data_IF_925853665792
#
_entry.id   IF_925853665792
#
_cell.length_a   1.000
_cell.length_b   1.000
_cell.length_c   1.000
_cell.angle_alpha   90.00
_cell.angle_beta   90.00
_cell.angle_gamma   90.00
#
_symmetry.space_group_name_H-M   'P 1'
#
loop_
_entity.id
_entity.type
_entity.pdbx_description
1 polymer ?
#
# COMPACT_ATOMS: atom_id res chain seq x y z
N UNK A 1 -7.12 7.86 3.23
CA UNK A 1 -7.83 7.37 2.27
C UNK A 1 -7.67 5.79 2.24
N UNK A 2 -8.89 5.25 2.42
CA UNK A 2 -9.05 3.99 2.28
C UNK A 2 -8.24 2.84 1.05
N UNK A 3 -7.86 2.29 1.19
CA UNK A 3 -7.12 1.21 0.04
C UNK A 3 -8.26 0.61 -0.56
N UNK A 4 -9.58 0.38 0.04
CA UNK A 4 -11.37 -0.52 -0.25
C UNK A 4 -11.01 -0.68 -1.99
N UNK A 5 -11.12 0.73 -2.35
CA UNK A 5 -11.33 0.62 -3.77
C UNK A 5 -10.63 -0.43 -5.06
N UNK A 6 -9.44 0.04 -4.35
CA UNK A 6 -8.41 -0.52 -5.54
C UNK A 6 -8.73 -2.11 -4.74
N UNK A 7 -9.10 -3.08 -3.68
CA UNK A 7 -9.43 -4.35 -3.99
C UNK A 7 -10.33 -4.88 -4.25
N UNK A 8 -11.03 -3.45 -5.30
CA UNK A 8 -12.58 -4.54 -6.13
C UNK A 8 -12.34 -5.48 -7.23
N UNK A 9 -12.60 -6.70 -6.66
CA UNK A 9 -12.84 -7.86 -7.52
C UNK A 9 -11.64 -8.60 -6.61
N UNK A 10 -10.81 -8.74 -6.14
CA UNK A 10 -9.96 -9.17 -5.00
C UNK A 10 -10.46 -10.10 -4.26
N UNK A 11 -10.13 -10.86 -3.66
CA UNK A 11 -10.24 -11.66 -2.68
C UNK A 11 -9.14 -12.02 -1.55
N UNK A 12 -9.80 -11.29 -0.54
CA UNK A 12 -8.75 -11.20 0.77
C UNK A 12 -9.52 -11.63 1.82
N UNK A 13 -9.09 -11.94 3.07
CA UNK A 13 -9.81 -12.00 4.24
C UNK A 13 -9.82 -11.01 4.64
N UNK A 14 -10.67 -10.78 5.92
CA UNK A 14 -10.85 -9.11 6.44
C UNK A 14 -9.54 -8.84 6.87
N UNK A 15 -8.57 -9.67 7.85
CA UNK A 15 -7.61 -9.49 8.56
C UNK A 15 -6.77 -8.89 7.87
N UNK A 16 -6.76 -9.67 6.75
CA UNK A 16 -5.32 -9.35 5.25
C UNK A 16 -6.02 -7.58 5.26
N UNK A 17 -6.92 -7.63 4.76
CA UNK A 17 -7.52 -6.42 3.85
C UNK A 17 -7.06 -5.25 5.36
N UNK A 18 -7.29 -5.36 6.32
CA UNK A 18 -6.82 -4.36 7.24
C UNK A 18 -5.02 -3.92 7.43
N UNK A 19 -4.52 -5.04 7.04
CA UNK A 19 -3.29 -4.84 7.10
C UNK A 19 -2.71 -3.95 6.17
N UNK A 20 -3.30 -4.34 5.13
CA UNK A 20 -3.10 -3.74 4.13
C UNK A 20 -3.63 -2.20 3.88
N UNK A 21 -4.95 -2.02 4.06
CA UNK A 21 -5.27 -0.69 4.70
C UNK A 21 -4.28 0.22 5.71
N UNK A 22 -3.95 -0.85 6.82
CA UNK A 22 -2.76 -0.31 7.24
C UNK A 22 -1.46 0.72 6.97
N UNK A 23 -0.66 -0.51 6.13
CA UNK A 23 0.27 -0.38 5.52
C UNK A 23 0.26 1.02 4.66
N UNK A 24 -1.15 0.62 3.31
CA UNK A 24 -1.32 1.73 2.63
C UNK A 24 -1.01 3.45 3.38
N UNK A 25 -2.10 3.32 4.49
CA UNK A 25 -2.31 5.05 5.22
C UNK A 25 -0.82 5.35 5.90
N UNK A 26 0.08 3.77 6.10
CA UNK A 26 1.20 4.64 6.82
C UNK A 26 2.15 4.75 5.71
N UNK A 27 2.20 4.61 4.22
CA UNK A 27 2.66 4.89 3.38
C UNK A 27 2.63 6.19 3.23
N UNK A 28 1.61 6.87 2.37
CA UNK A 28 0.96 7.75 2.04
C UNK A 28 1.18 9.05 3.29
N UNK A 29 1.39 8.36 4.20
CA UNK A 29 1.84 9.48 5.29
C UNK A 29 3.40 9.77 5.38
N UNK A 30 3.83 8.82 5.05
CA UNK A 30 5.06 8.72 5.12
C UNK A 30 5.58 9.53 3.97
N UNK A 31 4.80 9.65 2.80
CA UNK A 31 5.75 10.18 1.89
C UNK A 31 4.80 11.76 1.66
N UNK A 32 3.82 12.18 2.42
CA UNK A 32 3.13 13.04 2.44
C UNK A 32 2.38 13.46 1.43
N UNK A 33 1.53 12.30 0.60
CA UNK A 33 0.47 12.33 -0.54
C UNK A 33 -1.06 12.70 0.35
N UNK A 34 -1.03 13.18 0.71
CA UNK A 34 -2.13 14.07 1.12
C UNK A 34 -3.55 14.69 0.37
N UNK A 35 -2.57 15.41 -0.24
CA UNK A 35 -2.71 16.39 -1.16
C UNK A 35 -2.33 15.48 -2.63
N UNK A 36 -1.93 14.68 -3.10
CA UNK A 36 -1.47 14.46 -4.30
C UNK A 36 -2.18 13.47 -4.83
N UNK A 37 -1.81 13.40 -6.36
CA UNK A 37 -2.54 12.86 -7.18
C UNK A 37 -2.64 11.13 -7.04
N UNK A 38 -4.09 10.87 -7.61
CA UNK A 38 -4.35 9.53 -7.63
C UNK A 38 -3.53 8.59 -8.29
N UNK A 39 -2.72 8.63 -8.74
CA UNK A 39 -1.57 8.04 -9.66
C UNK A 39 -0.69 7.75 -8.74
N UNK A 40 -0.02 8.50 -7.42
CA UNK A 40 0.76 7.55 -6.55
C UNK A 40 -0.06 6.86 -5.67
N UNK A 41 -1.22 7.03 -5.17
CA UNK A 41 -1.22 6.43 -4.60
C UNK A 41 -2.30 5.24 -4.94
N UNK A 42 -2.37 4.87 -6.19
CA UNK A 42 -3.05 3.78 -7.16
C UNK A 42 -1.62 2.95 -7.05
N UNK A 43 -0.47 3.64 -7.26
CA UNK A 43 0.89 2.49 -8.02
C UNK A 43 1.33 2.00 -6.39
N UNK A 44 0.97 2.80 -5.16
CA UNK A 44 1.08 2.49 -3.67
C UNK A 44 0.35 1.07 -3.32
N UNK A 45 -0.92 1.91 -3.38
CA UNK A 45 -2.20 0.65 -3.28
C UNK A 45 -1.66 -0.70 -4.34
N UNK A 46 -0.89 -0.61 -5.18
CA UNK A 46 -1.15 -1.86 -6.39
C UNK A 46 0.22 -2.53 -5.49
N UNK A 47 1.13 -2.25 -5.19
CA UNK A 47 2.17 -2.71 -4.84
C UNK A 47 2.13 -3.72 -3.44
N UNK A 48 1.39 -2.67 -2.64
CA UNK A 48 0.90 -3.32 -1.15
C UNK A 48 0.30 -4.67 -1.68
N UNK A 49 -1.06 -4.59 -2.55
CA UNK A 49 -1.64 -6.08 -3.19
C UNK A 49 -1.11 -6.65 -3.70
N UNK A 50 0.34 -6.45 -4.23
CA UNK A 50 0.95 -7.43 -4.44
C UNK A 50 1.58 -8.16 -3.83
N UNK A 51 1.99 -7.41 -2.52
CA UNK A 51 3.35 -7.87 -1.66
C UNK A 51 2.39 -8.49 -1.02
N UNK A 52 1.16 -8.24 -0.93
CA UNK A 52 0.34 -9.43 0.65
C UNK A 52 -0.12 -10.40 -0.45
N UNK A 53 -0.45 -10.44 -1.61
CA UNK A 53 -1.07 -11.96 -2.68
C UNK A 53 0.58 -12.41 -2.42
N UNK A 54 1.65 -12.47 -2.22
CA UNK A 54 3.12 -12.86 -2.36
C UNK A 54 3.16 -13.76 -0.83
N UNK A 55 2.32 -13.42 0.10
CA UNK A 55 2.47 -13.69 1.26
C UNK A 55 2.72 -12.87 2.54
N UNK A 56 3.04 -11.25 2.39
CA UNK A 56 3.69 -10.64 3.53
C UNK A 56 2.21 -10.17 3.78
N UNK A 57 2.15 -9.92 5.19
CA UNK A 57 0.94 -9.64 5.97
C UNK A 57 1.63 -9.05 7.08
N UNK A 58 2.78 -8.61 7.09
CA UNK A 58 3.09 -7.61 8.36
C UNK A 58 3.22 -5.96 7.50
N UNK A 59 2.18 -5.06 8.55
CA UNK A 59 1.67 -3.78 7.81
C UNK A 59 3.68 -2.88 7.43
N UNK A 60 4.10 -3.17 8.39
CA UNK A 60 5.30 -2.69 9.06
C UNK A 60 6.36 -3.25 7.91
N UNK A 61 6.54 -4.24 7.13
CA UNK A 61 7.34 -4.74 6.65
C UNK A 61 6.29 -4.44 4.72
N UNK A 62 5.35 -4.24 4.68
CA UNK A 62 4.90 -3.53 3.56
C UNK A 62 4.99 -2.17 3.08
N UNK A 63 4.91 -1.53 4.28
CA UNK A 63 5.22 -0.25 4.20
C UNK A 63 6.69 0.41 4.03
N UNK A 64 7.70 -0.62 4.93
CA UNK A 64 9.32 -0.33 4.20
C UNK A 64 9.36 -1.20 2.78
N UNK A 65 8.74 -1.83 2.10
CA UNK A 65 9.39 -2.60 0.90
C UNK A 65 8.87 -1.50 0.12
N UNK A 66 6.85 -0.94 0.24
CA UNK A 66 6.90 0.24 -0.65
C UNK A 66 8.12 1.24 -0.15
N UNK A 67 8.27 1.60 0.97
CA UNK A 67 8.39 3.09 0.67
C UNK A 67 10.56 2.59 0.33
N UNK A 68 10.86 1.69 0.42
CA UNK A 68 12.56 1.61 -0.31
C UNK A 68 11.69 1.51 -2.03
N UNK A 69 11.46 0.70 -2.16
CA UNK A 69 11.44 1.15 -3.77
C UNK A 69 10.63 2.76 -4.51
N UNK A 70 9.97 3.12 -3.52
CA UNK A 70 9.81 4.68 -4.36
C UNK A 70 11.03 5.37 -4.31
N UNK A 71 11.86 5.47 -2.81
CA UNK A 71 12.76 6.04 -2.51
C UNK A 71 14.07 5.53 -3.91
N UNK A 72 13.96 4.26 -4.03
CA UNK A 72 15.11 3.57 -5.25
C UNK A 72 14.60 4.76 -6.76
N UNK A 73 13.75 4.62 -6.70
CA UNK A 73 13.10 5.45 -8.34
C UNK A 73 13.30 6.61 -7.74
N UNK A 74 13.20 7.34 -6.68
CA UNK A 74 13.47 8.22 -6.89
C UNK A 74 14.71 9.62 -6.94
N UNK A 75 15.34 8.27 -6.91
CA UNK A 75 17.16 8.64 -6.83
C UNK A 75 18.28 8.92 -7.67
#
# INVERSE_FOLDING_TARGET
MPITPYLNGMSFNPETKRVMGVAFEMVCTALRLSDRGDLANEMIARRIIELAKAGEHNPDLLCENVLNEFRAQAS
#
